data_IF_239116799964
#
_entry.id   IF_239116799964
#
_cell.length_a   1.000
_cell.length_b   1.000
_cell.length_c   1.000
_cell.angle_alpha   90.00
_cell.angle_beta   90.00
_cell.angle_gamma   90.00
#
_symmetry.space_group_name_H-M   'P 1'
#
loop_
_entity.id
_entity.type
_entity.pdbx_description
1 polymer ?
#
# COMPACT_ATOMS: atom_id res chain seq x y z
N UNK A 1 26.60 -5.70 21.33
CA UNK A 1 25.66 -5.08 21.18
C UNK A 1 25.28 -5.47 19.79
N UNK A 2 24.17 -6.43 19.76
CA UNK A 2 23.67 -7.36 18.42
C UNK A 2 23.06 -6.25 17.30
N UNK A 3 23.33 -6.22 16.22
CA UNK A 3 22.79 -5.19 15.30
C UNK A 3 21.85 -6.43 14.73
N UNK A 4 20.49 -6.10 14.86
CA UNK A 4 19.70 -6.65 14.35
C UNK A 4 19.45 -6.75 13.06
N UNK A 5 19.60 -8.21 12.73
CA UNK A 5 19.17 -8.04 11.15
C UNK A 5 18.07 -7.68 10.69
N UNK A 6 18.03 -6.42 10.30
CA UNK A 6 16.52 -5.83 9.74
C UNK A 6 16.86 -6.03 8.36
N UNK A 7 16.05 -7.65 8.31
CA UNK A 7 15.38 -7.81 6.88
C UNK A 7 14.84 -7.42 5.86
N UNK A 8 14.97 -6.89 5.31
CA UNK A 8 13.99 -6.17 4.54
C UNK A 8 12.54 -6.75 3.88
N UNK A 9 13.07 -7.75 3.71
CA UNK A 9 11.96 -8.84 2.97
C UNK A 9 11.10 -8.88 3.56
N UNK A 10 10.59 -9.29 4.98
CA UNK A 10 9.64 -9.26 6.00
C UNK A 10 9.18 -7.86 5.87
N UNK A 11 9.81 -6.96 5.76
CA UNK A 11 9.30 -5.04 5.98
C UNK A 11 8.45 -4.68 4.32
N UNK A 12 9.03 -5.52 3.28
CA UNK A 12 8.64 -5.20 2.36
C UNK A 12 7.42 -6.10 1.95
N UNK A 13 7.01 -7.31 2.53
CA UNK A 13 6.25 -8.58 2.77
C UNK A 13 4.65 -7.80 3.64
N UNK A 14 5.30 -6.97 4.74
CA UNK A 14 4.48 -6.35 5.65
C UNK A 14 3.72 -4.90 4.75
N UNK A 15 4.05 -4.21 4.16
CA UNK A 15 3.88 -2.92 3.45
C UNK A 15 2.75 -3.65 2.57
N UNK A 16 2.96 -4.73 1.61
CA UNK A 16 2.29 -4.90 0.04
C UNK A 16 0.97 -5.87 0.63
N UNK A 17 1.42 -6.29 2.41
CA UNK A 17 -0.11 -7.21 2.83
C UNK A 17 -0.87 -5.90 3.48
N UNK A 18 -0.45 -4.95 4.11
CA UNK A 18 -1.22 -3.48 4.76
C UNK A 18 -2.12 -3.11 3.36
N UNK A 19 -1.51 -3.04 1.96
CA UNK A 19 -2.04 -2.20 1.03
C UNK A 19 -3.17 -3.19 0.60
N UNK A 20 -2.90 -4.60 0.45
CA UNK A 20 -4.14 -5.57 0.34
C UNK A 20 -5.07 -5.36 0.82
N UNK A 21 -5.08 -5.23 2.40
CA UNK A 21 -5.94 -5.47 3.38
C UNK A 21 -6.73 -4.16 2.88
N UNK A 22 -6.32 -2.98 3.12
CA UNK A 22 -6.92 -1.56 2.21
C UNK A 22 -7.20 -1.88 1.39
N UNK A 23 -7.32 -1.82 0.21
CA UNK A 23 -7.60 -2.66 -0.90
C UNK A 23 -9.12 -3.27 -0.66
N UNK A 24 -8.80 -4.14 -0.02
CA UNK A 24 -10.06 -4.90 0.44
C UNK A 24 -10.91 -4.44 1.14
N UNK A 25 -10.86 -3.96 1.83
CA UNK A 25 -11.33 -3.06 2.44
C UNK A 25 -12.13 -1.85 2.17
N UNK A 26 -11.68 -1.10 1.28
CA UNK A 26 -12.32 -0.23 0.40
C UNK A 26 -12.59 -0.84 -0.86
N UNK A 27 -12.62 -1.85 -1.35
CA UNK A 27 -13.14 -2.90 -2.16
C UNK A 27 -14.99 -2.97 -1.47
N UNK A 28 -15.38 -3.42 -0.57
CA UNK A 28 -16.42 -4.22 0.74
C UNK A 28 -16.79 -2.22 0.71
N UNK A 29 -16.00 -2.02 0.95
CA UNK A 29 -17.11 -0.25 1.23
C UNK A 29 -17.75 0.48 -0.05
N UNK A 30 -17.14 0.15 -0.99
CA UNK A 30 -17.38 0.63 -2.66
C UNK A 30 -16.34 2.32 -1.83
N UNK A 31 -15.64 2.48 -1.33
CA UNK A 31 -14.82 3.70 -1.42
C UNK A 31 -14.06 3.86 -2.72
N UNK A 32 -14.68 4.00 -3.83
CA UNK A 32 -13.85 4.61 -4.91
C UNK A 32 -12.45 5.66 -4.95
N UNK A 33 -12.44 6.84 -3.95
CA UNK A 33 -12.06 7.70 -4.04
C UNK A 33 -10.67 6.82 -3.15
N UNK A 34 -11.18 6.57 -1.95
CA UNK A 34 -9.75 5.52 -1.75
C UNK A 34 -9.40 4.61 -2.14
N UNK A 35 -9.77 3.65 -3.27
CA UNK A 35 -9.14 2.57 -4.29
C UNK A 35 -8.67 3.64 -4.80
N UNK A 36 -8.89 4.97 -6.03
CA UNK A 36 -8.16 5.46 -6.64
C UNK A 36 -6.63 6.26 -6.41
N UNK A 37 -6.39 6.63 -4.79
CA UNK A 37 -5.70 7.30 -4.41
C UNK A 37 -4.35 5.79 -4.53
N UNK A 38 -4.83 4.53 -4.02
CA UNK A 38 -4.11 3.64 -4.02
C UNK A 38 -3.74 3.16 -5.42
N UNK A 39 -4.75 2.85 -5.71
CA UNK A 39 -4.14 2.55 -7.50
C UNK A 39 -3.16 3.63 -8.35
N UNK A 40 -3.07 4.30 -8.21
CA UNK A 40 -1.85 5.53 -8.62
C UNK A 40 -0.69 4.86 -8.59
N UNK A 41 -0.20 4.56 -7.60
CA UNK A 41 0.65 4.29 -6.38
C UNK A 41 0.84 2.61 -6.27
N UNK A 42 0.12 1.75 -6.38
CA UNK A 42 0.16 0.39 -6.03
C UNK A 42 -0.65 -0.15 -6.95
N UNK A 43 -0.39 -2.14 -7.39
CA UNK A 43 0.88 -2.52 -6.73
C UNK A 43 1.74 -2.01 -7.28
N UNK A 44 2.95 -1.74 -6.63
CA UNK A 44 4.17 -1.60 -6.40
C UNK A 44 4.73 -2.00 -7.35
N UNK A 45 5.93 -1.55 -8.45
CA UNK A 45 6.58 -2.77 -9.37
C UNK A 45 7.45 -2.59 -8.78
N UNK A 46 8.32 -2.14 -8.00
CA UNK A 46 9.62 -1.89 -7.30
C UNK A 46 9.54 -1.59 -6.03
N UNK A 47 10.43 -1.91 -4.85
CA UNK A 47 10.37 -1.16 -3.38
C UNK A 47 11.32 -0.09 -3.15
N UNK A 48 11.70 0.28 -4.32
CA UNK A 48 12.28 1.63 -4.07
C UNK A 48 12.36 2.54 -3.39
N UNK A 49 13.31 3.16 -2.90
CA UNK A 49 12.85 4.72 -1.72
C UNK A 49 11.95 5.79 -2.44
N UNK A 50 11.58 5.59 -3.95
CA UNK A 50 11.23 6.84 -4.41
C UNK A 50 9.35 6.16 -4.57
N UNK A 51 9.17 4.89 -5.06
CA UNK A 51 8.07 3.98 -4.98
C UNK A 51 7.45 4.33 -3.73
N UNK A 52 8.42 3.58 -2.66
CA UNK A 52 8.20 4.25 -1.14
C UNK A 52 7.74 5.28 -0.59
N UNK A 53 8.24 6.55 -0.93
CA UNK A 53 7.85 7.69 -0.66
C UNK A 53 6.23 8.50 -1.33
N UNK A 54 6.55 7.91 -2.91
CA UNK A 54 5.14 8.48 -3.57
C UNK A 54 4.03 7.54 -2.98
N UNK A 55 4.14 6.06 -2.35
CA UNK A 55 2.87 5.75 -1.93
C UNK A 55 2.40 6.18 -0.60
N UNK A 56 3.85 6.21 0.56
CA UNK A 56 3.34 7.16 1.79
C UNK A 56 2.92 8.83 1.57
N UNK A 57 3.31 9.75 0.73
CA UNK A 57 2.76 10.91 0.05
C UNK A 57 1.24 10.47 -0.26
N UNK A 58 1.18 9.68 -1.10
CA UNK A 58 -0.12 9.87 -1.95
C UNK A 58 -1.43 9.10 -0.92
N UNK A 59 -1.43 8.23 0.12
CA UNK A 59 -1.77 7.84 1.07
C UNK A 59 -2.01 9.04 2.25
N UNK A 60 -1.12 10.01 2.73
CA UNK A 60 -0.96 10.91 3.31
C UNK A 60 -2.24 12.03 3.01
N UNK A 61 -1.76 12.25 1.58
CA UNK A 61 -2.98 13.31 0.72
C UNK A 61 -4.26 13.07 1.44
N UNK A 62 -4.62 11.28 0.71
CA UNK A 62 -6.01 10.63 1.13
C UNK A 62 -6.13 10.98 2.63
N UNK A 63 -5.23 10.82 3.66
CA UNK A 63 -6.08 10.85 4.81
C UNK A 63 -6.04 12.25 5.00
N UNK A 64 -5.71 13.49 4.94
CA UNK A 64 -5.85 14.49 4.54
C UNK A 64 -6.97 15.14 3.89
N UNK A 65 -7.00 14.96 2.64
CA UNK A 65 -8.50 15.37 1.62
C UNK A 65 -9.21 14.72 2.24
N UNK A 66 -9.55 13.57 2.93
CA UNK A 66 -10.73 12.68 2.40
C UNK A 66 -10.71 11.64 3.67
N UNK A 67 -10.03 11.97 5.10
CA UNK A 67 -10.33 11.09 6.03
C UNK A 67 -11.41 11.21 6.79
N UNK A 68 -12.40 11.85 6.36
CA UNK A 68 -14.17 11.88 6.93
C UNK A 68 -14.71 10.64 6.40
N UNK A 69 -14.06 10.22 4.90
CA UNK A 69 -14.92 9.04 4.43
C UNK A 69 -13.84 7.51 5.15
N UNK A 70 -12.80 8.12 5.66
CA UNK A 70 -12.14 6.76 6.34
C UNK A 70 -12.75 5.66 7.66
N UNK A 71 -12.53 4.81 7.58
CA UNK A 71 -13.39 4.15 9.00
C UNK A 71 -11.70 3.59 9.86
N UNK A 72 -12.16 4.44 10.97
CA UNK A 72 -11.33 3.85 11.83
C UNK A 72 -10.35 2.97 12.04
N UNK A 73 -10.79 1.64 11.53
CA UNK A 73 -9.91 0.83 11.26
C UNK A 73 -8.82 1.24 10.05
N UNK A 74 -9.28 1.36 8.86
CA UNK A 74 -8.55 2.08 7.68
C UNK A 74 -7.66 2.84 7.69
N UNK A 75 -8.01 3.89 8.88
CA UNK A 75 -6.85 5.15 9.20
C UNK A 75 -5.98 4.43 10.01
N UNK A 76 -6.08 3.64 11.33
CA UNK A 76 -5.11 2.58 11.82
C UNK A 76 -3.97 1.69 10.66
N UNK A 77 -4.37 1.58 9.68
CA UNK A 77 -4.29 0.73 8.57
C UNK A 77 -3.29 1.65 7.85
N UNK A 78 -3.19 2.76 7.81
CA UNK A 78 -2.45 3.57 7.32
C UNK A 78 -1.46 4.52 7.72
N UNK A 79 -2.02 4.36 9.10
CA UNK A 79 -0.76 4.96 9.98
C UNK A 79 0.39 3.75 10.39
N UNK A 80 0.03 2.52 10.38
CA UNK A 80 1.11 1.29 10.26
C UNK A 80 1.64 1.17 9.16
N UNK A 81 1.48 1.52 7.95
CA UNK A 81 1.52 1.97 6.39
C UNK A 81 2.82 2.63 5.91
N UNK A 82 2.18 3.85 6.88
CA UNK A 82 3.44 5.36 7.00
C UNK A 82 4.18 4.95 7.87
N UNK A 83 4.17 4.40 8.87
CA UNK A 83 5.26 3.70 9.80
C UNK A 83 6.34 2.90 9.56
N UNK A 84 5.71 2.02 8.47
CA UNK A 84 6.81 0.79 8.05
C UNK A 84 7.03 1.62 6.49
N UNK A 85 7.03 2.26 5.67
CA UNK A 85 7.53 3.18 4.75
C UNK A 85 8.47 3.79 5.61
N UNK A 86 8.41 4.34 6.79
CA UNK A 86 9.43 5.39 7.16
C UNK A 86 10.41 4.29 7.51
N UNK A 87 9.94 3.54 8.70
CA UNK A 87 11.31 2.33 9.21
C UNK A 87 12.45 1.92 7.70
N UNK A 88 11.37 1.55 6.80
CA UNK A 88 12.33 0.69 5.34
C UNK A 88 13.41 1.70 5.48
N UNK A 89 13.17 3.34 4.87
CA UNK A 89 13.93 4.66 4.28
C UNK A 89 14.42 5.37 5.34
N UNK A 90 14.28 4.97 6.60
CA UNK A 90 15.70 5.19 7.62
C UNK A 90 16.93 4.00 7.93
N UNK A 91 16.29 2.98 7.38
CA UNK A 91 17.36 1.92 7.53
C UNK A 91 17.87 1.19 6.24
N UNK A 92 17.41 2.08 5.30
CA UNK A 92 17.74 1.63 3.25
C UNK A 92 18.29 2.28 2.68
N UNK A 93 19.87 2.25 2.65
CA UNK A 93 20.32 2.84 1.38
C UNK A 93 20.62 1.38 0.67
N UNK A 94 20.44 0.21 1.23
CA UNK A 94 20.84 -0.83 0.76
C UNK A 94 19.52 -1.84 0.63
N UNK A 95 18.77 -1.56 0.43
CA UNK A 95 17.65 -1.75 -0.28
C UNK A 95 17.46 -1.85 -1.60
N UNK A 96 18.13 -2.91 -2.33
CA UNK A 96 18.54 -2.95 -3.91
C UNK A 96 17.73 -3.96 -4.46
N UNK A 97 16.65 -3.68 -4.73
CA UNK A 97 15.63 -4.26 -6.07
C UNK A 97 15.84 -5.35 -5.59
N UNK A 98 14.93 -5.51 -4.73
CA UNK A 98 13.74 -6.73 -4.22
C UNK A 98 12.85 -7.00 -4.96
N UNK A 99 13.25 -7.57 -6.53
CA UNK A 99 12.32 -7.23 -7.69
C UNK A 99 10.57 -8.60 -6.92
N UNK A 100 10.35 -7.64 -6.53
CA UNK A 100 8.93 -8.63 -5.65
C UNK A 100 7.77 -8.68 -7.30
N UNK A 101 7.29 -9.83 -6.96
CA UNK A 101 6.87 -10.77 -8.18
C UNK A 101 5.32 -9.94 -8.67
N UNK A 102 5.58 -9.92 -9.80
CA UNK A 102 4.44 -9.15 -10.69
C UNK A 102 3.13 -9.59 -9.63
N UNK A 103 2.86 -8.83 -8.90
CA UNK A 103 1.35 -8.58 -8.32
C UNK A 103 0.59 -7.69 -10.25
N UNK A 104 0.82 -8.64 -11.20
CA UNK A 104 0.19 -8.13 -12.51
C UNK A 104 -1.07 -6.74 -11.91
N UNK A 105 -0.96 -5.45 -12.89
CA UNK A 105 -1.84 -4.42 -12.74
C UNK A 105 -3.39 -4.91 -13.29
N UNK A 106 -3.06 -6.31 -14.10
CA UNK A 106 -3.95 -7.10 -14.47
C UNK A 106 -4.90 -8.04 -13.33
N UNK A 107 -4.03 -8.18 -12.19
CA UNK A 107 -4.96 -8.74 -10.97
C UNK A 107 -5.89 -8.10 -9.96
N UNK A 108 -5.31 -6.37 -10.12
CA UNK A 108 -6.14 -5.62 -9.42
C UNK A 108 -6.84 -4.96 -10.40
N UNK A 109 -6.79 -4.67 -11.73
CA UNK A 109 -7.95 -4.58 -12.65
C UNK A 109 -9.24 -5.60 -12.74
N UNK A 110 -8.85 -7.17 -12.66
CA UNK A 110 -9.66 -8.06 -12.73
C UNK A 110 -10.22 -8.09 -11.45
N UNK A 111 -10.23 -7.72 -10.12
CA UNK A 111 -10.52 -7.89 -9.31
C UNK A 111 -11.62 -6.85 -9.04
N UNK A 112 -11.31 -5.58 -9.30
CA UNK A 112 -12.44 -4.59 -9.28
C UNK A 112 -13.27 -4.11 -10.52
N UNK A 113 -13.12 -5.01 -11.97
CA UNK A 113 -14.04 -5.61 -12.36
C UNK A 113 -15.34 -6.21 -12.28
N UNK A 114 -14.60 -8.03 -11.24
CA UNK A 114 -15.19 -8.42 -10.62
C UNK A 114 -16.63 -8.11 -9.00
N UNK A 115 -15.90 -7.01 -9.31
CA UNK A 115 -16.54 -5.91 -7.56
C UNK A 115 -17.63 -5.08 -8.44
N UNK A 116 -16.99 -4.66 -9.51
CA UNK A 116 -18.19 -3.89 -10.33
C UNK A 116 -18.61 -4.67 -11.49
N UNK A 117 -18.90 -5.82 -11.08
CA UNK A 117 -19.99 -6.92 -11.88
C UNK A 117 -21.67 -5.67 -11.88
N UNK A 118 -21.76 -5.13 -12.79
CA UNK A 118 -23.44 -5.04 -13.15
C UNK A 118 -23.95 -6.27 -13.19
N UNK A 119 -24.37 -6.76 -12.39
CA UNK A 119 -25.19 -7.75 -12.83
C UNK A 119 -26.46 -6.88 -14.14
N UNK A 120 -26.69 -7.74 -15.17
CA UNK A 120 -27.40 -7.20 -16.16
C UNK A 120 -29.41 -7.54 -15.24
#
# INVERSE_FOLDING_TARGET
MSAGSFDPQPAAEQIDAICLRLFDSWCDTRNVISLTFLLRCWPLISMDAASLRQLGTTLGELQELHGDVLAEEQADLLAELKQRIDDLQVHGPEVRAIARHNRDRAWATSKLLRLCRIEP
#
